data_IF_065257881731
#
_entry.id   IF_065257881731
#
_cell.length_a   1.000
_cell.length_b   1.000
_cell.length_c   1.000
_cell.angle_alpha   90.00
_cell.angle_beta   90.00
_cell.angle_gamma   90.00
#
_symmetry.space_group_name_H-M   'P 1'
#
loop_
_entity.id
_entity.type
_entity.pdbx_description
1 polymer ?
#
# COMPACT_ATOMS: atom_id res chain seq x y z
N UNK A 1 -19.49 11.21 18.32
CA UNK A 1 -18.66 10.18 18.75
C UNK A 1 -18.58 8.75 17.82
N UNK A 2 -17.59 9.15 16.45
CA UNK A 2 -17.23 8.55 15.68
C UNK A 2 -17.28 7.41 16.15
N UNK A 3 -18.17 6.26 15.45
CA UNK A 3 -17.95 4.87 15.62
C UNK A 3 -17.21 4.15 13.91
N UNK A 4 -15.71 3.60 14.68
CA UNK A 4 -14.85 3.60 13.84
C UNK A 4 -15.39 1.87 12.80
N UNK A 5 -15.65 1.81 11.97
CA UNK A 5 -15.84 0.07 11.74
C UNK A 5 -14.61 -0.10 12.15
N UNK A 6 -13.91 -1.59 12.49
CA UNK A 6 -12.88 -2.35 12.56
C UNK A 6 -12.93 -2.63 11.33
N UNK A 7 -12.04 -2.38 10.34
CA UNK A 7 -11.27 -2.92 9.07
C UNK A 7 -10.51 -4.60 9.88
N UNK A 8 -10.97 -5.83 9.74
CA UNK A 8 -10.64 -7.10 9.50
C UNK A 8 -10.30 -7.75 11.05
N UNK A 9 -11.46 -8.75 11.27
CA UNK A 9 -11.25 -9.44 11.94
C UNK A 9 -10.65 -10.94 11.25
N UNK A 10 -9.60 -11.61 11.54
CA UNK A 10 -9.37 -13.18 10.85
C UNK A 10 -10.24 -13.81 10.72
N UNK A 11 -11.20 -14.05 9.76
CA UNK A 11 -12.15 -14.72 9.36
C UNK A 11 -11.74 -16.22 8.97
N UNK A 12 -10.89 -16.77 9.66
CA UNK A 12 -9.73 -18.07 9.26
C UNK A 12 -10.75 -18.97 10.54
N UNK A 13 -11.64 -19.19 10.63
CA UNK A 13 -12.39 -20.36 11.29
C UNK A 13 -11.38 -21.48 11.27
N UNK A 14 -11.03 -22.23 12.15
CA UNK A 14 -10.08 -23.17 12.05
C UNK A 14 -10.82 -24.60 11.34
N UNK A 15 -12.29 -24.82 10.86
CA UNK A 15 -12.83 -25.40 10.15
C UNK A 15 -12.99 -25.49 8.96
N UNK A 16 -12.58 -24.43 8.26
CA UNK A 16 -12.54 -24.37 6.80
C UNK A 16 -10.50 -25.06 5.95
N UNK A 17 -9.88 -25.12 6.70
CA UNK A 17 -8.70 -25.84 6.68
C UNK A 17 -9.09 -27.36 6.38
N UNK A 18 -9.95 -27.76 6.98
CA UNK A 18 -10.06 -29.39 6.96
C UNK A 18 -11.19 -29.65 5.57
N UNK A 19 -11.50 -29.21 5.15
CA UNK A 19 -12.38 -28.78 3.60
C UNK A 19 -12.18 -29.83 2.85
N UNK A 20 -12.88 -30.95 2.44
CA UNK A 20 -12.44 -32.14 1.43
C UNK A 20 -12.14 -30.70 0.32
N UNK A 21 -11.41 -32.11 -0.78
CA UNK A 21 -10.89 -31.05 -1.85
C UNK A 21 -11.11 -32.30 -2.79
N UNK A 22 -12.22 -31.60 -4.25
CA UNK A 22 -12.83 -32.53 -4.90
C UNK A 22 -11.68 -32.74 -6.19
N UNK A 23 -11.48 -34.04 -6.83
CA UNK A 23 -10.42 -34.23 -7.88
C UNK A 23 -10.26 -32.79 -8.95
N UNK A 24 -11.77 -32.33 -9.30
CA UNK A 24 -11.61 -31.64 -10.31
C UNK A 24 -11.23 -30.57 -9.82
N UNK A 25 -10.98 -29.86 -8.12
CA UNK A 25 -10.44 -28.53 -7.97
C UNK A 25 -8.84 -29.17 -8.11
N UNK A 26 -9.00 -30.63 -8.03
CA UNK A 26 -7.11 -30.61 -7.96
C UNK A 26 -6.37 -30.39 -9.81
N UNK A 27 -7.33 -31.35 -10.49
CA UNK A 27 -6.98 -30.70 -12.22
C UNK A 27 -7.06 -29.61 -12.13
N UNK A 28 -8.18 -28.56 -12.24
CA UNK A 28 -7.56 -27.41 -11.88
C UNK A 28 -6.75 -26.35 -11.43
N UNK A 29 -6.14 -26.86 -10.12
CA UNK A 29 -4.65 -26.53 -9.97
C UNK A 29 -4.03 -26.89 -10.44
N UNK A 30 -3.62 -28.05 -10.96
CA UNK A 30 -2.91 -28.62 -12.01
C UNK A 30 -2.63 -27.65 -13.15
N UNK A 31 -3.68 -27.57 -14.19
CA UNK A 31 -3.85 -26.48 -15.31
C UNK A 31 -3.74 -25.35 -14.86
N UNK A 32 -4.22 -24.31 -14.01
CA UNK A 32 -4.63 -22.90 -13.97
C UNK A 32 -3.33 -22.36 -13.47
N UNK A 33 -2.54 -23.51 -12.32
CA UNK A 33 -1.71 -22.64 -11.49
C UNK A 33 -0.28 -23.33 -11.64
N UNK A 34 -0.28 -24.16 -12.25
CA UNK A 34 0.59 -25.44 -12.73
C UNK A 34 1.38 -26.11 -11.23
N UNK A 35 0.46 -25.99 -10.35
CA UNK A 35 1.16 -27.24 -9.21
C UNK A 35 0.86 -28.40 -9.18
N UNK A 36 1.81 -29.36 -9.01
CA UNK A 36 1.34 -31.00 -9.34
C UNK A 36 0.58 -31.11 -8.49
N UNK A 37 -0.18 -32.12 -9.21
CA UNK A 37 -1.48 -32.82 -8.36
C UNK A 37 -1.00 -33.56 -6.96
N UNK A 38 -0.13 -34.20 -7.05
CA UNK A 38 0.38 -34.35 -5.30
C UNK A 38 0.44 -33.88 -4.09
N UNK A 39 0.66 -32.76 -5.09
CA UNK A 39 0.95 -30.86 -3.96
C UNK A 39 -0.60 -30.23 -3.95
N UNK A 40 -1.03 -30.06 -4.85
CA UNK A 40 -2.50 -29.79 -5.04
C UNK A 40 -3.69 -29.85 -3.87
N UNK A 41 -3.94 -30.87 -2.94
CA UNK A 41 -4.62 -31.07 -2.46
C UNK A 41 -4.05 -30.05 -1.00
N UNK A 42 -2.92 -30.18 -0.53
CA UNK A 42 -1.98 -29.32 0.88
C UNK A 42 -2.00 -27.61 0.11
N UNK A 43 -2.01 -27.53 -1.03
CA UNK A 43 -1.66 -26.26 -1.56
C UNK A 43 -3.36 -25.11 -1.87
N UNK A 44 -3.99 -25.83 -1.93
CA UNK A 44 -5.43 -25.57 -1.97
C UNK A 44 -6.35 -25.24 -0.31
N UNK A 45 -6.01 -26.47 0.36
CA UNK A 45 -5.89 -26.15 1.59
C UNK A 45 -5.54 -24.80 2.77
N UNK A 46 -4.19 -24.93 1.90
CA UNK A 46 -2.90 -23.64 2.67
C UNK A 46 -3.86 -22.49 2.18
N UNK A 47 -4.45 -22.29 1.36
CA UNK A 47 -4.78 -20.77 0.59
C UNK A 47 -6.18 -20.52 1.43
N UNK A 48 -7.04 -22.19 1.01
CA UNK A 48 -8.51 -21.91 1.84
C UNK A 48 -8.47 -20.81 3.36
N UNK A 49 -7.40 -21.47 3.99
CA UNK A 49 -6.96 -21.16 5.62
C UNK A 49 -7.05 -19.84 5.60
N UNK A 50 -6.26 -19.27 4.58
CA UNK A 50 -6.15 -17.67 4.54
C UNK A 50 -7.58 -16.63 3.75
N UNK A 51 -8.12 -17.73 3.51
CA UNK A 51 -9.47 -17.25 2.18
C UNK A 51 -10.71 -16.50 2.78
N UNK A 52 -11.05 -15.05 2.03
CA UNK A 52 -11.86 -14.67 3.17
C UNK A 52 -13.11 -15.09 2.25
N UNK A 53 -14.07 -15.54 3.24
CA UNK A 53 -15.92 -15.22 2.37
C UNK A 53 -16.28 -14.26 1.95
N UNK A 54 -16.66 -14.52 0.76
CA UNK A 54 -17.07 -12.95 -0.10
C UNK A 54 -18.45 -13.45 -0.59
N UNK A 55 -18.79 -14.28 -0.39
CA UNK A 55 -20.83 -14.42 -0.80
C UNK A 55 -20.88 -15.69 -1.56
N UNK A 56 -22.16 -15.62 -1.83
CA UNK A 56 -22.55 -17.04 -3.01
C UNK A 56 -22.84 -16.38 -4.41
N UNK A 57 -22.62 -17.36 -5.08
CA UNK A 57 -22.43 -17.26 -6.51
C UNK A 57 -22.85 -18.80 -7.60
N UNK A 58 -23.39 -18.40 -8.94
CA UNK A 58 -23.59 -19.69 -9.67
C UNK A 58 -21.91 -19.58 -9.76
N UNK A 59 -21.90 -21.42 -10.18
CA UNK A 59 -20.40 -21.39 -10.88
C UNK A 59 -20.92 -21.48 -12.77
N UNK A 60 -20.37 -22.07 -13.42
CA UNK A 60 -20.13 -21.74 -14.96
C UNK A 60 -21.30 -22.68 -15.36
N UNK A 61 -21.47 -24.09 -14.23
CA UNK A 61 -22.56 -25.13 -14.72
C UNK A 61 -24.04 -24.59 -14.40
N UNK A 62 -23.88 -23.24 -13.62
CA UNK A 62 -25.68 -22.62 -12.97
C UNK A 62 -26.05 -23.53 -11.98
N UNK A 63 -24.99 -24.00 -11.19
CA UNK A 63 -25.26 -24.64 -9.39
C UNK A 63 -24.51 -23.20 -8.72
N UNK A 64 -25.34 -23.29 -7.45
CA UNK A 64 -24.46 -21.93 -6.35
C UNK A 64 -23.72 -22.95 -5.79
N UNK A 65 -22.69 -21.68 -5.17
CA UNK A 65 -21.31 -21.93 -4.33
C UNK A 65 -21.00 -20.86 -3.63
N UNK A 66 -20.51 -20.87 -2.63
CA UNK A 66 -19.99 -20.49 -1.38
C UNK A 66 -18.26 -19.40 -2.14
N UNK A 67 -18.19 -18.97 -2.54
CA UNK A 67 -17.21 -18.03 -3.25
C UNK A 67 -16.16 -17.95 -1.72
N UNK A 68 -14.79 -18.03 -1.80
CA UNK A 68 -14.19 -17.40 -0.88
C UNK A 68 -12.47 -16.87 -1.76
N UNK A 69 -12.55 -15.94 -1.35
CA UNK A 69 -10.96 -15.10 -2.36
C UNK A 69 -9.44 -15.05 -1.48
N UNK A 70 -8.57 -15.79 -1.98
CA UNK A 70 -6.84 -15.21 -1.10
C UNK A 70 -6.35 -14.57 -2.11
N UNK A 71 -5.47 -13.74 -2.41
CA UNK A 71 -4.21 -13.57 -3.29
C UNK A 71 -4.78 -13.48 -4.74
N UNK A 72 -6.01 -13.21 -5.48
CA UNK A 72 -6.24 -13.29 -6.85
C UNK A 72 -6.27 -14.61 -6.92
N UNK A 73 -6.45 -15.62 -6.08
CA UNK A 73 -7.45 -17.02 -6.27
C UNK A 73 -8.43 -16.65 -5.22
N UNK A 74 -9.64 -17.72 -6.96
CA UNK A 74 -10.83 -17.52 -6.12
C UNK A 74 -11.18 -19.42 -5.90
N UNK A 75 -11.72 -19.67 -4.61
CA UNK A 75 -11.83 -21.26 -4.25
C UNK A 75 -13.69 -21.07 -4.14
N UNK A 76 -14.04 -21.85 -5.09
CA UNK A 76 -15.62 -22.47 -4.92
C UNK A 76 -15.87 -23.43 -3.97
N UNK A 77 -17.03 -23.13 -3.01
CA UNK A 77 -17.16 -24.51 -2.12
C UNK A 77 -18.17 -24.50 -2.24
N UNK A 78 -18.77 -25.80 -2.18
CA UNK A 78 -20.56 -26.30 -2.09
C UNK A 78 -21.27 -25.73 -0.74
N UNK A 79 -22.74 -24.77 -1.34
CA UNK A 79 -22.86 -24.50 -0.37
C UNK A 79 -23.67 -25.15 0.82
N UNK A 80 -23.59 -26.27 0.80
CA UNK A 80 -24.10 -26.94 1.86
C UNK A 80 -23.28 -27.72 2.88
N UNK A 81 -21.86 -28.20 1.69
CA UNK A 81 -21.13 -29.23 2.51
C UNK A 81 -19.37 -27.90 2.60
N UNK A 82 -18.62 -28.63 3.11
CA UNK A 82 -17.28 -28.01 3.35
C UNK A 82 -16.81 -28.81 2.10
N UNK A 83 -16.81 -28.70 0.55
CA UNK A 83 -16.04 -29.38 -0.19
C UNK A 83 -15.43 -28.14 -1.17
N UNK A 84 -14.34 -28.35 -1.36
CA UNK A 84 -13.63 -27.28 -2.74
C UNK A 84 -14.06 -27.81 -4.47
N UNK A 85 -14.97 -27.35 -4.76
CA UNK A 85 -15.37 -27.89 -5.88
C UNK A 85 -14.69 -27.09 -6.82
N UNK A 86 -13.99 -26.16 -6.90
CA UNK A 86 -13.46 -25.58 -7.69
C UNK A 86 -12.56 -24.15 -7.50
N UNK A 87 -11.03 -24.27 -8.01
CA UNK A 87 -10.41 -23.07 -8.32
C UNK A 87 -9.90 -22.43 -9.39
N UNK A 88 -9.35 -21.45 -9.32
CA UNK A 88 -9.66 -20.22 -10.48
C UNK A 88 -8.65 -18.94 -9.96
N UNK A 89 -7.80 -18.18 -11.01
CA UNK A 89 -7.12 -17.21 -10.85
C UNK A 89 -8.28 -16.26 -11.47
N UNK A 90 -8.19 -14.81 -10.26
CA UNK A 90 -8.95 -14.03 -10.91
C UNK A 90 -7.61 -12.77 -10.99
N UNK A 91 -7.71 -12.66 -12.29
CA UNK A 91 -6.85 -11.38 -12.63
C UNK A 91 -7.47 -10.33 -13.12
N UNK A 92 -8.76 -10.03 -13.43
CA UNK A 92 -9.45 -8.88 -14.38
C UNK A 92 -10.85 -8.89 -13.34
N UNK A 93 -10.72 -7.98 -12.59
CA UNK A 93 -12.32 -7.57 -11.90
C UNK A 93 -13.45 -6.72 -13.00
N UNK A 94 -14.60 -6.70 -12.86
CA UNK A 94 -15.58 -6.44 -13.49
C UNK A 94 -14.93 -4.88 -13.85
N UNK A 95 -15.25 -4.28 -15.37
CA UNK A 95 -15.14 -2.97 -15.38
C UNK A 95 -15.85 -1.94 -14.34
N UNK A 96 -17.37 -2.69 -13.85
CA UNK A 96 -18.05 -1.65 -12.63
C UNK A 96 -17.32 -1.57 -11.56
N UNK A 97 -16.33 -2.70 -11.15
CA UNK A 97 -16.20 -2.40 -9.84
C UNK A 97 -14.45 -1.80 -10.03
N UNK A 98 -13.52 -1.82 -10.91
CA UNK A 98 -12.13 -1.32 -11.33
C UNK A 98 -12.27 0.03 -11.53
N UNK A 99 -13.15 0.43 -12.70
CA UNK A 99 -13.26 1.68 -13.05
C UNK A 99 -13.63 2.70 -11.77
N UNK A 100 -14.19 2.52 -10.66
CA UNK A 100 -14.21 3.27 -9.58
C UNK A 100 -12.96 3.25 -8.40
N UNK A 101 -12.55 2.45 -8.64
CA UNK A 101 -11.62 2.40 -7.50
C UNK A 101 -10.34 2.67 -8.07
N UNK A 102 -10.38 2.54 -9.61
CA UNK A 102 -9.24 3.56 -10.17
C UNK A 102 -9.18 4.86 -9.78
N UNK A 103 -10.50 5.75 -9.98
CA UNK A 103 -10.70 6.81 -9.64
C UNK A 103 -10.63 7.19 -8.60
N UNK A 104 -10.94 6.27 -7.46
CA UNK A 104 -10.36 6.99 -6.53
C UNK A 104 -8.95 7.01 -6.14
N UNK A 105 -8.29 5.92 -6.63
CA UNK A 105 -6.97 5.67 -6.56
C UNK A 105 -5.71 7.04 -7.20
N UNK A 106 -6.40 7.26 -8.43
CA UNK A 106 -5.88 8.30 -9.52
C UNK A 106 -6.27 10.10 -8.63
N UNK A 107 -7.04 9.87 -7.90
CA UNK A 107 -7.27 11.34 -7.43
C UNK A 107 -7.04 11.32 -5.81
N UNK A 108 -6.42 9.93 -5.30
CA UNK A 108 -5.34 10.20 -4.02
C UNK A 108 -4.05 10.72 -4.32
N UNK A 109 -3.76 9.77 -5.50
CA UNK A 109 -2.51 10.05 -5.90
C UNK A 109 -2.21 12.04 -6.45
N UNK A 110 -3.08 12.00 -7.48
CA UNK A 110 -3.05 13.38 -7.38
C UNK A 110 -2.76 14.65 -6.65
N UNK A 111 -3.76 13.91 -5.18
CA UNK A 111 -3.65 15.29 -4.08
C UNK A 111 -2.42 14.99 -3.42
N UNK A 112 -1.86 13.56 -3.25
CA UNK A 112 -0.24 13.82 -2.44
C UNK A 112 0.33 14.10 -3.71
N UNK A 113 0.65 14.13 -4.71
CA UNK A 113 1.55 14.78 -5.64
C UNK A 113 1.64 16.35 -5.83
N UNK A 114 0.15 16.86 -5.61
CA UNK A 114 -0.04 18.38 -5.18
C UNK A 114 0.51 18.80 -3.81
N UNK A 115 0.53 17.80 -2.97
CA UNK A 115 0.96 18.65 -1.63
C UNK A 115 2.90 18.27 -1.53
N UNK A 116 2.82 17.38 -2.66
CA UNK A 116 4.26 17.17 -2.17
C UNK A 116 4.99 18.40 -3.11
N UNK A 117 4.41 18.62 -4.37
CA UNK A 117 4.58 19.67 -5.14
C UNK A 117 4.92 21.53 -4.74
N UNK A 118 3.62 21.25 -3.42
CA UNK A 118 3.17 22.53 -2.52
C UNK A 118 4.39 22.61 -1.48
N UNK A 119 4.65 21.48 -0.73
CA UNK A 119 5.64 21.31 -0.09
C UNK A 119 7.09 21.81 -0.68
N UNK A 120 7.49 21.02 -1.73
CA UNK A 120 9.05 21.46 -2.31
C UNK A 120 9.26 23.02 -2.25
N UNK A 121 8.06 23.33 -3.22
CA UNK A 121 7.94 24.97 -3.53
C UNK A 121 8.32 25.94 -2.37
N UNK A 122 7.74 25.55 -1.28
CA UNK A 122 7.90 26.05 0.28
C UNK A 122 9.07 26.08 0.46
N UNK A 123 9.44 24.51 0.77
CA UNK A 123 10.70 24.57 1.20
C UNK A 123 11.67 25.12 0.39
N UNK A 124 11.88 25.35 -0.99
CA UNK A 124 12.79 25.98 -1.95
C UNK A 124 12.67 27.22 -0.98
N UNK A 125 11.70 28.00 -1.25
CA UNK A 125 11.73 29.33 -0.70
C UNK A 125 12.57 29.89 0.16
N UNK A 126 11.99 28.51 1.23
CA UNK A 126 12.28 28.70 2.82
C UNK A 126 13.98 28.77 2.79
N UNK A 127 14.28 28.18 2.52
CA UNK A 127 15.73 27.71 2.04
C UNK A 127 16.99 28.94 1.40
N UNK A 128 16.41 29.21 0.19
CA UNK A 128 16.64 30.11 -0.48
C UNK A 128 16.81 31.18 0.85
N UNK A 129 15.65 31.99 1.53
CA UNK A 129 15.74 32.95 1.97
C UNK A 129 16.70 32.75 4.00
N UNK A 130 16.88 31.59 4.14
CA UNK A 130 18.16 30.95 4.97
C UNK A 130 18.96 31.39 4.43
N UNK A 131 19.86 30.91 3.18
CA UNK A 131 21.01 31.50 2.02
C UNK A 131 21.11 32.57 2.72
N UNK A 132 20.52 33.42 2.14
CA UNK A 132 20.51 34.98 1.96
C UNK A 132 20.99 35.23 3.83
N UNK A 133 20.13 34.81 4.92
CA UNK A 133 20.36 35.47 5.96
C UNK A 133 22.08 34.57 6.04
N UNK A 134 22.27 33.29 6.22
CA UNK A 134 23.64 32.58 6.46
C UNK A 134 24.62 34.05 5.84
N UNK A 135 24.44 34.47 3.96
CA UNK A 135 25.39 35.12 3.61
C UNK A 135 25.48 36.34 3.94
N UNK A 136 24.59 36.85 4.70
CA UNK A 136 24.82 38.24 5.37
C UNK A 136 25.50 38.40 6.74
N UNK A 137 24.92 37.29 7.46
CA UNK A 137 25.79 36.71 8.34
C UNK A 137 26.92 37.11 8.27
N UNK A 138 27.30 35.97 7.26
CA UNK A 138 29.07 35.92 6.60
C UNK A 138 29.58 37.11 6.33
N UNK A 139 29.13 38.13 5.74
CA UNK A 139 29.66 39.63 5.12
C UNK A 139 29.39 40.37 6.46
N UNK A 140 29.15 40.09 7.68
CA UNK A 140 28.84 40.72 8.80
C UNK A 140 30.35 40.17 9.29
N UNK A 141 30.48 38.93 9.64
CA UNK A 141 31.46 38.59 10.35
C UNK A 141 33.00 39.00 9.64
N UNK A 142 32.92 39.10 8.05
CA UNK A 142 34.48 39.63 7.15
C UNK A 142 34.54 41.29 7.53
N UNK A 143 33.29 41.71 7.69
CA UNK A 143 33.60 43.45 8.15
C UNK A 143 33.77 43.71 8.89
N UNK A 144 33.58 43.06 10.43
CA UNK A 144 34.04 43.43 11.92
C UNK A 144 35.23 42.99 12.22
N UNK A 145 35.38 43.70 12.99
CA UNK A 145 37.07 43.34 13.59
C UNK A 145 36.90 42.93 15.40
N UNK A 146 35.43 42.86 15.39
CA UNK A 146 35.12 42.62 17.30
C UNK A 146 34.67 40.94 16.78
N UNK A 147 36.10 40.26 17.77
CA UNK A 147 35.61 38.87 18.03
C UNK A 147 34.40 38.22 18.64
N UNK A 148 33.72 38.93 19.26
CA UNK A 148 32.23 38.74 19.97
C UNK A 148 31.50 38.66 18.32
N UNK A 149 31.54 39.40 17.87
CA UNK A 149 30.41 40.01 16.67
C UNK A 149 30.65 38.63 16.15
N UNK A 150 31.69 38.36 15.47
CA UNK A 150 32.19 36.93 14.87
C UNK A 150 31.82 35.50 15.38
N UNK A 151 31.69 35.73 16.81
CA UNK A 151 31.30 34.52 16.98
C UNK A 151 30.14 34.21 17.19
N UNK A 152 29.08 35.38 17.41
CA UNK A 152 27.72 35.50 17.12
C UNK A 152 27.38 35.36 16.16
N UNK A 153 27.84 35.90 14.75
CA UNK A 153 27.38 35.41 13.56
C UNK A 153 27.65 33.97 13.25
N UNK A 154 29.38 33.23 13.99
CA UNK A 154 29.40 31.92 13.78
C UNK A 154 28.13 31.04 14.48
N UNK A 155 27.80 31.41 15.45
CA UNK A 155 26.51 30.78 16.10
C UNK A 155 25.49 31.01 15.00
N UNK A 156 25.09 32.08 14.77
CA UNK A 156 23.89 32.51 13.92
C UNK A 156 23.99 31.16 12.42
N UNK A 157 24.83 31.33 12.06
CA UNK A 157 25.13 30.42 11.02
C UNK A 157 25.14 28.68 11.10
N UNK A 158 25.79 28.22 12.19
CA UNK A 158 24.92 27.06 12.50
C UNK A 158 23.64 26.90 13.03
N UNK A 159 23.31 27.16 13.57
CA UNK A 159 21.73 27.45 13.47
C UNK A 159 21.14 27.71 12.33
N UNK A 160 20.83 28.31 11.44
CA UNK A 160 20.53 28.68 10.17
C UNK A 160 21.02 27.28 9.59
N UNK A 161 22.09 26.42 9.45
CA UNK A 161 22.50 25.65 8.85
C UNK A 161 21.50 24.14 9.44
N UNK A 162 21.29 23.81 10.75
CA UNK A 162 21.03 22.89 11.35
C UNK A 162 19.25 22.94 11.06
N UNK A 163 18.68 24.26 10.35
CA UNK A 163 17.52 24.19 9.80
C UNK A 163 17.06 23.60 8.66
N UNK A 164 18.62 24.59 7.75
CA UNK A 164 18.49 23.40 6.56
C UNK A 164 18.67 22.14 6.51
N UNK A 165 19.20 21.92 7.44
CA UNK A 165 19.09 19.81 7.78
C UNK A 165 17.59 19.73 8.05
N UNK A 166 17.10 20.22 8.64
CA UNK A 166 16.24 19.77 9.17
C UNK A 166 14.70 20.06 7.88
N UNK A 167 14.63 21.20 6.94
CA UNK A 167 14.10 21.27 5.82
C UNK A 167 14.61 19.88 4.99
N UNK A 168 15.54 19.67 5.09
CA UNK A 168 16.07 18.63 3.89
C UNK A 168 15.46 17.28 4.47
N UNK A 169 15.40 16.48 5.87
CA UNK A 169 15.09 15.96 6.03
C UNK A 169 13.30 15.67 6.09
N UNK A 170 12.84 16.80 6.59
CA UNK A 170 11.17 16.60 5.89
C UNK A 170 10.59 16.55 4.82
N UNK A 171 11.58 17.36 3.85
CA UNK A 171 11.50 16.67 2.62
C UNK A 171 11.58 15.58 2.00
N UNK A 172 12.86 14.91 2.30
CA UNK A 172 13.12 13.99 2.52
C UNK A 172 11.85 12.59 2.92
N UNK A 173 11.15 12.66 4.11
CA UNK A 173 9.98 12.33 4.38
C UNK A 173 8.98 12.46 3.48
N UNK A 174 8.36 13.83 3.12
CA UNK A 174 7.51 13.62 2.19
C UNK A 174 7.31 13.14 1.02
N UNK A 175 8.85 12.82 0.32
CA UNK A 175 9.16 12.05 -0.89
C UNK A 175 9.14 10.54 -0.50
N UNK A 176 9.21 10.33 0.32
CA UNK A 176 9.45 8.79 1.01
C UNK A 176 7.80 8.43 1.32
N UNK A 177 6.94 9.08 1.81
CA UNK A 177 5.56 9.10 2.12
C UNK A 177 4.87 8.90 0.66
N UNK A 178 5.09 9.87 -0.85
CA UNK A 178 4.66 9.94 -1.78
C UNK A 178 5.05 8.05 -2.47
N UNK A 179 6.18 8.39 -2.18
CA UNK A 179 6.88 7.04 -2.95
C UNK A 179 6.14 5.60 -2.25
N UNK A 180 5.86 5.22 -1.25
CA UNK A 180 5.13 4.43 -0.05
C UNK A 180 3.47 4.13 -0.82
N UNK A 181 3.00 5.49 -1.35
CA UNK A 181 1.67 6.16 -1.42
C UNK A 181 1.73 4.81 -3.25
N UNK A 182 2.39 5.16 -4.13
CA UNK A 182 2.91 5.05 -4.84
C UNK A 182 3.01 3.30 -5.17
N UNK A 183 3.96 2.82 -4.18
CA UNK A 183 4.26 1.17 -4.28
C UNK A 183 2.78 0.52 -3.95
N UNK A 184 2.47 1.38 -2.48
CA UNK A 184 0.87 0.66 -2.08
C UNK A 184 -0.14 0.75 -3.11
N UNK A 185 -0.01 1.45 -4.48
CA UNK A 185 -0.89 1.41 -5.78
C UNK A 185 -1.15 -0.09 -6.24
N UNK A 186 0.45 -0.67 -6.32
CA UNK A 186 0.82 -1.87 -6.75
C UNK A 186 -0.43 -3.16 -6.50
N UNK A 187 -0.51 -2.98 -5.10
CA UNK A 187 -1.47 -3.65 -4.71
C UNK A 187 -2.80 -4.04 -5.87
N UNK A 188 -3.37 -2.99 -5.97
CA UNK A 188 -4.22 -2.54 -6.67
C UNK A 188 -4.34 -3.02 -8.61
N UNK A 189 -3.35 -2.81 -9.01
CA UNK A 189 -3.34 -3.11 -10.12
C UNK A 189 -2.70 -4.16 -10.70
#
# INVERSE_FOLDING_TARGET
MSSVIPIGEPFGTASQAQAAVTTHALDEAQRKFGIPRKQADGWIRSRLAYAQYIGMATNDNGDPGRIFAYNRICLILDPAKDVVVTVYPRTVAPPSLTNPIRGIIEKELRKSKRKLNAFEKRTRLDKADIRVEIAECERRAVRTKSSNVQASCQARINALNEQLTLLDEDLRKAQANHSALLKGVTVFV
#
